data_IF_363284505156
#
_entry.id   IF_363284505156
#
_cell.length_a   1.000
_cell.length_b   1.000
_cell.length_c   1.000
_cell.angle_alpha   90.00
_cell.angle_beta   90.00
_cell.angle_gamma   90.00
#
_symmetry.space_group_name_H-M   'P 1'
#
loop_
_entity.id
_entity.type
_entity.pdbx_description
1 polymer ?
#
# COMPACT_ATOMS: atom_id res chain seq x y z
N UNK A 1 8.31 11.53 -3.46
CA UNK A 1 8.42 13.03 -2.70
C UNK A 1 9.19 12.01 -1.35
N UNK A 2 10.22 12.17 -0.79
CA UNK A 2 10.60 12.01 0.68
C UNK A 2 9.90 13.06 2.21
N UNK A 3 9.41 12.36 2.58
CA UNK A 3 8.70 12.69 4.07
C UNK A 3 9.21 12.64 5.04
N UNK A 4 9.93 13.46 5.95
CA UNK A 4 10.13 13.18 7.29
C UNK A 4 9.08 12.11 8.70
N UNK A 5 9.30 11.43 9.23
CA UNK A 5 8.97 11.02 10.20
C UNK A 5 8.62 11.84 11.26
N UNK A 6 9.24 12.38 11.76
CA UNK A 6 9.27 13.32 12.38
C UNK A 6 7.77 14.42 12.52
N UNK A 7 7.59 14.79 11.11
CA UNK A 7 5.89 15.43 10.85
C UNK A 7 5.06 14.93 10.75
N UNK A 8 5.16 13.27 10.52
CA UNK A 8 4.36 12.48 10.27
C UNK A 8 3.51 12.24 12.03
N UNK A 9 4.31 12.06 12.84
CA UNK A 9 4.48 11.73 14.25
C UNK A 9 3.73 13.33 14.75
N UNK A 10 3.95 14.43 14.49
CA UNK A 10 3.31 15.95 14.71
C UNK A 10 1.57 15.45 13.89
N UNK A 11 1.47 15.44 12.85
CA UNK A 11 -0.14 15.67 12.45
C UNK A 11 -0.87 14.45 12.35
N UNK A 12 -0.36 13.53 12.98
CA UNK A 12 -1.02 11.86 12.75
C UNK A 12 -1.10 11.83 14.45
N UNK A 13 0.20 11.88 15.32
CA UNK A 13 -0.03 11.15 16.41
C UNK A 13 0.46 9.62 16.59
N UNK A 14 -0.39 9.18 17.20
CA UNK A 14 0.04 8.02 17.66
C UNK A 14 -0.56 6.91 16.58
N UNK A 15 -1.02 7.42 15.02
CA UNK A 15 -1.57 6.79 13.88
C UNK A 15 -0.38 6.96 12.96
N UNK A 16 0.24 7.85 13.40
CA UNK A 16 1.67 7.77 12.38
C UNK A 16 2.35 6.78 12.27
N UNK A 17 2.41 5.58 13.73
CA UNK A 17 3.12 4.39 13.28
C UNK A 17 2.70 3.50 12.37
N UNK A 18 1.17 2.94 11.96
CA UNK A 18 0.46 2.73 11.22
C UNK A 18 1.15 3.17 9.66
N UNK A 19 1.67 4.02 9.33
CA UNK A 19 1.93 4.61 8.26
C UNK A 19 3.41 4.80 8.22
N UNK A 20 4.21 5.11 9.30
CA UNK A 20 5.82 4.74 9.05
C UNK A 20 6.08 3.39 8.94
N UNK A 21 5.01 2.50 9.53
CA UNK A 21 5.41 1.22 9.38
C UNK A 21 4.91 0.32 7.89
N UNK A 22 5.88 -1.01 7.47
CA UNK A 22 5.20 -1.59 6.69
C UNK A 22 5.49 -2.92 6.89
N UNK A 23 4.36 -3.24 6.54
CA UNK A 23 4.14 -5.08 6.48
C UNK A 23 4.06 -5.68 4.63
N UNK A 24 4.98 -6.79 4.82
CA UNK A 24 4.94 -7.63 3.64
C UNK A 24 3.62 -8.70 3.56
N UNK A 25 2.68 -8.08 3.54
CA UNK A 25 1.43 -9.36 2.91
C UNK A 25 1.73 -9.97 1.83
N UNK A 26 1.59 -11.40 1.39
CA UNK A 26 1.31 -12.29 0.87
C UNK A 26 0.39 -12.93 0.63
N UNK A 27 -0.51 -12.64 -0.33
CA UNK A 27 -1.89 -13.40 -0.97
C UNK A 27 -1.94 -14.93 -1.25
N UNK A 28 -0.71 -15.42 -0.38
CA UNK A 28 -1.12 -16.90 -0.80
C UNK A 28 -2.14 -18.07 -0.88
N UNK A 29 -3.04 -17.88 -0.01
CA UNK A 29 -4.46 -18.08 0.12
C UNK A 29 -5.18 -17.84 -1.16
N UNK A 30 -5.31 -16.70 -1.63
CA UNK A 30 -6.04 -16.36 -2.73
C UNK A 30 -5.55 -16.75 -3.68
N UNK A 31 -3.97 -16.95 -3.93
CA UNK A 31 -3.74 -17.49 -5.35
C UNK A 31 -4.22 -18.78 -5.50
N UNK A 32 -3.46 -19.89 -4.39
CA UNK A 32 -3.89 -21.23 -4.15
C UNK A 32 -5.98 -21.61 -4.82
N UNK A 33 -6.23 -20.53 -4.60
CA UNK A 33 -8.02 -20.90 -4.98
C UNK A 33 -7.66 -20.57 -6.50
N UNK A 34 -6.81 -20.34 -7.40
CA UNK A 34 -7.28 -19.82 -8.55
C UNK A 34 -7.18 -18.51 -8.73
N UNK A 35 -7.61 -17.28 -7.72
CA UNK A 35 -7.74 -15.85 -7.95
C UNK A 35 -7.27 -15.64 -9.03
N UNK A 36 -7.58 -14.73 -10.00
CA UNK A 36 -6.72 -13.52 -10.91
C UNK A 36 -7.06 -12.45 -10.32
N UNK A 37 -5.82 -11.76 -10.14
CA UNK A 37 -5.57 -10.44 -10.08
C UNK A 37 -6.02 -9.76 -11.42
N UNK A 38 -7.15 -8.37 -10.88
CA UNK A 38 -7.09 -7.58 -12.26
C UNK A 38 -5.97 -6.85 -12.98
N UNK A 39 -5.49 -5.86 -11.42
CA UNK A 39 -4.42 -5.59 -11.64
C UNK A 39 -2.63 -6.37 -10.93
N UNK A 40 -2.49 -7.27 -11.17
CA UNK A 40 -1.31 -8.24 -10.89
C UNK A 40 0.12 -7.26 -10.08
N UNK A 41 0.09 -5.78 -10.65
CA UNK A 41 1.29 -5.30 -10.88
C UNK A 41 0.59 -3.47 -9.76
N UNK A 42 1.29 -3.14 -8.82
CA UNK A 42 1.01 -1.58 -8.65
C UNK A 42 0.95 -0.56 -9.46
N UNK A 43 1.66 -0.64 -10.52
CA UNK A 43 2.11 0.60 -11.56
C UNK A 43 0.61 -0.13 -12.86
N UNK A 44 0.46 -1.12 -12.69
CA UNK A 44 -0.83 -1.23 -13.78
C UNK A 44 -2.75 -0.59 -12.90
N UNK A 45 -2.60 -0.76 -12.22
CA UNK A 45 -3.27 -0.46 -10.80
C UNK A 45 -3.01 1.51 -11.18
N UNK A 46 -2.34 1.48 -10.28
CA UNK A 46 -2.28 3.47 -10.80
C UNK A 46 -2.23 4.02 -11.86
N UNK A 47 -1.76 3.33 -12.94
CA UNK A 47 -1.88 3.66 -14.64
C UNK A 47 -3.40 3.75 -14.86
N UNK A 48 -4.51 3.04 -14.01
CA UNK A 48 -5.61 2.82 -14.32
C UNK A 48 -6.67 4.00 -13.66
N UNK A 49 -5.93 4.06 -12.69
CA UNK A 49 -6.57 5.20 -11.30
C UNK A 49 -6.61 6.32 -12.19
N UNK A 50 -5.42 6.46 -12.37
CA UNK A 50 -4.85 8.21 -12.90
C UNK A 50 -5.13 8.76 -14.26
N UNK A 51 -5.93 7.58 -15.23
CA UNK A 51 -6.22 8.04 -16.19
C UNK A 51 -7.65 8.51 -16.39
N UNK A 52 -8.60 8.27 -15.38
CA UNK A 52 -9.87 8.60 -15.26
C UNK A 52 -9.84 10.37 -14.81
#
# INVERSE_FOLDING_TARGET
MRVPAFLLRLLFGEMASTLLEGQRAVPQRLLDSGYSYQFAEVDSALQDLLRA
#
